data_IF_979459043353
#
_entry.id   IF_979459043353
#
_cell.length_a   1.000
_cell.length_b   1.000
_cell.length_c   1.000
_cell.angle_alpha   90.00
_cell.angle_beta   90.00
_cell.angle_gamma   90.00
#
_symmetry.space_group_name_H-M   'P 1'
#
loop_
_entity.id
_entity.type
_entity.pdbx_description
1 polymer ?
#
# COMPACT_ATOMS: atom_id res chain seq x y z
N UNK A 1 -20.02 1.64 -7.49
CA UNK A 1 -19.12 2.69 -7.99
C UNK A 1 -18.13 2.90 -6.81
N UNK A 2 -16.80 3.01 -6.76
CA UNK A 2 -16.22 3.54 -6.01
C UNK A 2 -15.66 4.45 -6.43
N UNK A 3 -14.91 5.54 -5.49
CA UNK A 3 -14.60 6.58 -5.86
C UNK A 3 -13.23 6.41 -4.87
N UNK A 4 -11.78 7.03 -5.52
CA UNK A 4 -10.87 7.26 -4.42
C UNK A 4 -10.20 8.25 -5.02
N UNK A 5 -8.89 8.73 -4.16
CA UNK A 5 -7.68 9.96 -4.56
C UNK A 5 -6.47 9.10 -4.53
N UNK A 6 -6.02 9.21 -5.49
CA UNK A 6 -4.53 8.61 -6.27
C UNK A 6 -3.81 9.74 -6.54
N UNK A 7 -2.44 9.84 -5.69
CA UNK A 7 -1.13 11.16 -5.98
C UNK A 7 -0.21 10.48 -7.40
N UNK A 8 -0.34 9.07 -7.09
CA UNK A 8 0.30 8.43 -8.19
C UNK A 8 1.78 8.10 -7.39
N UNK A 9 2.10 8.27 -6.58
CA UNK A 9 3.46 8.97 -5.80
C UNK A 9 3.55 7.60 -4.52
N UNK A 10 2.94 7.72 -3.88
CA UNK A 10 2.56 7.56 -2.11
C UNK A 10 1.56 5.94 -2.40
N UNK A 11 1.44 5.70 -3.77
CA UNK A 11 0.92 4.41 -3.69
C UNK A 11 -0.57 4.06 -2.91
N UNK A 12 -0.74 5.35 -1.95
CA UNK A 12 -2.39 5.03 -1.18
C UNK A 12 -3.39 4.72 -2.01
N UNK A 13 -3.97 5.34 -3.20
CA UNK A 13 -4.35 4.86 -3.99
C UNK A 13 -4.77 3.66 -4.37
N UNK A 14 -3.09 2.80 -4.64
CA UNK A 14 -3.72 1.23 -4.59
C UNK A 14 -4.41 0.60 -3.41
N UNK A 15 -4.02 1.07 -2.33
CA UNK A 15 -4.84 0.99 -1.22
C UNK A 15 -6.46 0.96 -1.33
N UNK A 16 -6.69 2.43 -1.09
CA UNK A 16 -8.27 2.86 -1.51
C UNK A 16 -9.03 1.96 -2.44
N UNK A 17 -8.74 1.86 -2.96
CA UNK A 17 -8.93 0.99 -4.36
C UNK A 17 -9.38 -0.25 -4.25
N UNK A 18 -8.26 -0.66 -3.22
CA UNK A 18 -8.12 -2.17 -3.03
C UNK A 18 -9.49 -2.43 -1.83
N UNK A 19 -9.12 -1.05 -1.31
CA UNK A 19 -11.05 -1.39 -0.12
C UNK A 19 -11.77 -1.22 -0.98
N UNK A 20 -12.18 -0.12 -1.75
CA UNK A 20 -13.82 0.06 -2.25
C UNK A 20 -13.73 -1.01 -3.03
N UNK A 21 -12.94 -1.51 -4.12
CA UNK A 21 -13.58 -3.13 -4.60
C UNK A 21 -13.86 -3.83 -3.46
N UNK A 22 -13.36 -4.36 -2.61
CA UNK A 22 -13.46 -5.41 -1.07
C UNK A 22 -14.57 -5.11 -1.25
N UNK A 23 -15.14 -3.66 -0.61
CA UNK A 23 -16.77 -3.62 -0.41
C UNK A 23 -17.83 -3.87 -1.61
N UNK A 24 -17.15 -3.72 -2.68
CA UNK A 24 -18.28 -3.66 -3.88
C UNK A 24 -18.57 -5.42 -3.99
N UNK A 25 -17.08 -6.58 -3.77
CA UNK A 25 -17.16 -7.48 -4.07
C UNK A 25 -18.12 -8.29 -2.50
N UNK A 26 -18.71 -7.54 -1.69
CA UNK A 26 -19.29 -7.88 -0.45
C UNK A 26 -18.74 -7.93 1.32
N UNK A 27 -17.30 -7.54 1.14
CA UNK A 27 -16.66 -7.14 2.62
C UNK A 27 -17.47 -6.33 3.33
N UNK A 28 -17.69 -6.58 4.34
CA UNK A 28 -17.52 -6.24 5.77
C UNK A 28 -16.90 -4.89 6.07
N UNK A 29 -16.58 -3.66 6.68
CA UNK A 29 -16.40 -3.32 7.29
C UNK A 29 -16.00 -3.53 8.69
N UNK A 30 -14.46 -3.87 8.96
CA UNK A 30 -14.15 -3.92 10.00
C UNK A 30 -14.19 -2.98 11.59
N UNK A 31 -15.47 -3.70 12.03
CA UNK A 31 -15.62 -2.05 13.10
C UNK A 31 -15.78 -2.96 14.38
N UNK A 32 -15.81 -3.79 14.37
CA UNK A 32 -16.35 -5.04 15.52
C UNK A 32 -15.25 -5.01 16.58
N UNK A 33 -15.66 -5.32 17.56
CA UNK A 33 -14.85 -5.49 18.94
C UNK A 33 -14.27 -7.04 19.48
N UNK A 34 -14.67 -8.03 18.28
CA UNK A 34 -13.88 -9.38 18.68
C UNK A 34 -13.02 -9.33 17.68
N UNK A 35 -11.80 -9.91 17.75
CA UNK A 35 -10.65 -10.91 17.68
C UNK A 35 -10.90 -11.36 16.32
N UNK A 36 -9.86 -10.65 15.42
CA UNK A 36 -9.86 -10.96 13.89
C UNK A 36 -11.07 -10.33 12.76
N UNK A 37 -11.63 -9.04 13.74
CA UNK A 37 -11.94 -8.37 12.99
C UNK A 37 -12.44 -6.73 13.38
N UNK A 38 -11.29 -6.58 14.66
CA UNK A 38 -11.47 -5.80 15.59
C UNK A 38 -10.53 -4.52 14.80
N UNK A 39 -10.45 -2.82 14.62
CA UNK A 39 -10.31 -1.96 14.27
C UNK A 39 -8.23 -1.97 14.51
N UNK A 40 -8.49 -2.76 15.72
CA UNK A 40 -6.92 -2.65 16.16
C UNK A 40 -5.92 -3.47 15.32
N UNK A 41 -6.91 -4.81 14.63
CA UNK A 41 -5.98 -5.27 14.03
C UNK A 41 -5.74 -4.73 12.78
N UNK A 42 -6.08 -3.57 12.38
CA UNK A 42 -5.34 -2.80 11.24
C UNK A 42 -5.37 -3.78 9.58
N UNK A 43 -6.60 -4.53 8.88
CA UNK A 43 -7.26 -5.02 7.92
C UNK A 43 -7.19 -4.16 7.13
N UNK A 44 -7.58 -4.50 5.74
CA UNK A 44 -7.87 -3.51 4.40
C UNK A 44 -9.35 -2.83 4.77
N UNK A 45 -10.24 -3.88 5.43
CA UNK A 45 -11.53 -3.42 5.51
C UNK A 45 -11.80 -2.27 7.04
N UNK A 46 -10.92 -1.73 7.69
CA UNK A 46 -10.76 -0.75 8.75
C UNK A 46 -10.99 0.49 8.26
N UNK A 47 -10.94 1.21 8.96
CA UNK A 47 -10.51 2.85 9.12
C UNK A 47 -9.36 2.76 8.17
N UNK A 48 -9.18 3.66 6.83
CA UNK A 48 -7.96 3.95 6.13
C UNK A 48 -7.12 4.43 7.02
N UNK A 49 -5.87 3.79 7.39
CA UNK A 49 -4.96 4.01 7.86
C UNK A 49 -3.34 3.61 6.60
N UNK A 50 -2.22 4.41 6.76
CA UNK A 50 -1.02 3.58 6.82
C UNK A 50 -0.19 2.61 6.80
N UNK A 51 -1.18 2.42 7.91
CA UNK A 51 -0.85 1.23 8.68
C UNK A 51 -1.73 -0.05 8.76
N UNK A 52 -2.73 -0.03 7.97
CA UNK A 52 -3.45 -1.12 7.37
C UNK A 52 -3.13 -1.60 6.51
N UNK A 53 -3.26 -3.48 6.59
CA UNK A 53 -2.99 -3.91 6.20
C UNK A 53 -3.50 -4.78 4.94
N UNK A 54 -2.57 -4.92 3.82
CA UNK A 54 -3.46 -5.20 2.65
C UNK A 54 -3.80 -7.28 2.70
N UNK A 55 -4.47 -7.50 3.20
CA UNK A 55 -5.35 -8.67 4.16
C UNK A 55 -6.81 -8.24 3.86
N UNK A 56 -7.53 -9.01 3.82
CA UNK A 56 -8.96 -9.42 4.26
C UNK A 56 -8.78 -9.69 5.50
N UNK A 57 -9.93 -8.85 6.68
CA UNK A 57 -9.66 -9.65 7.95
C UNK A 57 -10.63 -11.19 7.68
N UNK A 58 -10.66 -12.19 8.76
CA UNK A 58 -11.49 -13.57 8.94
C UNK A 58 -13.18 -12.91 8.46
N UNK A 59 -13.22 -11.61 9.38
CA UNK A 59 -14.62 -11.34 8.89
C UNK A 59 -15.40 -11.21 7.09
N UNK A 60 -14.43 -10.35 7.45
CA UNK A 60 -14.39 -9.69 5.81
C UNK A 60 -14.34 -10.36 4.57
N UNK A 61 -13.78 -11.79 4.79
CA UNK A 61 -13.55 -13.03 3.99
C UNK A 61 -14.56 -13.88 3.92
N UNK A 62 -15.19 -13.84 4.86
CA UNK A 62 -16.21 -14.98 5.28
C UNK A 62 -17.63 -13.97 4.33
N UNK A 63 -17.54 -12.59 4.42
CA UNK A 63 -18.57 -12.13 3.88
C UNK A 63 -18.49 -12.01 2.53
N UNK A 64 -17.38 -12.02 1.93
CA UNK A 64 -17.07 -12.25 0.32
C UNK A 64 -17.02 -13.49 -0.39
N UNK A 65 -17.14 -14.52 0.48
CA UNK A 65 -17.58 -15.93 0.46
C UNK A 65 -18.90 -15.92 0.08
N UNK A 66 -19.73 -15.24 1.33
CA UNK A 66 -21.41 -15.16 1.25
C UNK A 66 -22.12 -14.29 0.33
N UNK A 67 -21.17 -13.20 -0.14
CA UNK A 67 -21.63 -13.11 -1.50
C UNK A 67 -21.52 -13.07 -2.53
N UNK A 68 -20.44 -14.14 -2.80
CA UNK A 68 -20.24 -14.63 -4.00
C UNK A 68 -20.77 -16.17 -4.27
N UNK A 69 -21.16 -16.70 -2.89
CA UNK A 69 -22.06 -17.85 -3.06
C UNK A 69 -23.49 -17.64 -3.32
N UNK A 70 -24.00 -16.60 -2.84
CA UNK A 70 -25.18 -15.75 -3.02
C UNK A 70 -25.44 -15.41 -4.47
N UNK A 71 -24.54 -15.20 -5.28
CA UNK A 71 -24.27 -14.47 -6.59
C UNK A 71 -24.18 -15.08 -7.37
N UNK A 72 -23.76 -16.72 -7.44
CA UNK A 72 -22.93 -17.59 -8.14
C UNK A 72 -23.65 -17.82 -9.28
N UNK A 73 -25.25 -17.50 -9.49
CA UNK A 73 -25.77 -17.80 -10.61
C UNK A 73 -26.14 -16.51 -11.44
N UNK A 74 -26.01 -15.63 -11.57
CA UNK A 74 -25.75 -14.49 -11.35
C UNK A 74 -25.07 -13.01 -11.11
N UNK A 75 -23.66 -13.39 -11.61
CA UNK A 75 -22.65 -12.84 -11.66
C UNK A 75 -22.20 -12.20 -13.59
N UNK A 76 -21.40 -11.44 -13.07
CA UNK A 76 -20.68 -10.83 -14.15
C UNK A 76 -19.12 -11.12 -14.36
N UNK A 77 -18.65 -12.10 -13.53
CA UNK A 77 -17.15 -11.93 -12.94
C UNK A 77 -16.51 -13.52 -13.71
N UNK A 78 -18.24 -14.45 -13.70
CA UNK A 78 -16.73 -15.28 -14.47
C UNK A 78 -16.27 -15.69 -16.19
N UNK A 79 -16.68 -14.77 -16.49
CA UNK A 79 -15.65 -14.59 -17.72
C UNK A 79 -14.21 -14.26 -17.64
N UNK A 80 -13.61 -15.11 -18.19
CA UNK A 80 -11.94 -14.44 -18.60
C UNK A 80 -11.67 -13.34 -19.43
N UNK A 81 -11.40 -12.51 -18.73
CA UNK A 81 -10.90 -10.78 -19.23
C UNK A 81 -9.85 -11.26 -20.06
N UNK A 82 -9.80 -10.34 -21.19
CA UNK A 82 -8.61 -10.17 -21.99
C UNK A 82 -7.48 -9.17 -21.73
N UNK A 83 -6.59 -9.87 -21.28
CA UNK A 83 -5.78 -8.59 -20.56
C UNK A 83 -5.13 -7.45 -21.18
N UNK A 84 -5.59 -6.16 -20.76
CA UNK A 84 -4.74 -4.80 -21.65
C UNK A 84 -3.46 -4.86 -21.67
N UNK A 85 -2.81 -4.96 -20.71
CA UNK A 85 -1.64 -4.97 -20.27
C UNK A 85 -0.76 -6.59 -19.83
N UNK A 86 -0.29 -6.94 -20.81
CA UNK A 86 0.34 -8.24 -21.05
C UNK A 86 1.85 -8.56 -20.05
N UNK A 87 2.07 -9.82 -19.11
CA UNK A 87 3.14 -10.10 -18.57
C UNK A 87 3.64 -9.21 -17.19
N UNK A 88 2.80 -7.86 -16.89
CA UNK A 88 3.43 -6.95 -15.95
C UNK A 88 3.58 -7.54 -14.89
N UNK A 89 4.56 -8.13 -14.41
CA UNK A 89 5.01 -8.56 -13.46
C UNK A 89 6.30 -7.41 -12.25
N UNK A 90 5.98 -6.35 -12.69
CA UNK A 90 6.56 -4.79 -12.63
C UNK A 90 6.13 -4.60 -11.12
N UNK A 91 7.41 -4.37 -9.57
CA UNK A 91 6.57 -4.33 -8.60
C UNK A 91 6.61 -2.31 -8.60
N UNK A 92 6.14 -2.05 -7.42
CA UNK A 92 5.59 -0.37 -7.33
C UNK A 92 7.10 -0.17 -7.26
N UNK A 93 8.18 -0.03 -7.09
CA UNK A 93 9.17 0.43 -6.91
C UNK A 93 9.63 1.26 -8.34
N UNK A 94 9.14 0.39 -9.26
CA UNK A 94 9.51 0.90 -10.69
C UNK A 94 8.88 1.68 -11.36
N UNK A 95 7.47 1.77 -10.81
CA UNK A 95 6.68 2.53 -11.46
C UNK A 95 7.54 4.09 -10.50
N UNK A 96 7.52 4.37 -9.35
CA UNK A 96 7.93 5.14 -8.59
C UNK A 96 9.58 5.93 -8.95
N UNK A 97 10.26 4.72 -9.53
CA UNK A 97 11.42 5.35 -10.47
C UNK A 97 11.40 6.61 -11.72
N UNK A 98 10.31 4.91 -12.48
CA UNK A 98 9.92 6.18 -13.90
C UNK A 98 9.28 7.37 -13.47
N UNK A 99 8.91 7.63 -11.94
CA UNK A 99 7.75 9.11 -11.69
C UNK A 99 8.76 9.96 -11.66
N UNK A 100 10.13 9.93 -10.78
CA UNK A 100 11.10 10.61 -10.87
C UNK A 100 11.00 11.79 -11.28
N UNK A 101 11.10 13.31 -10.96
CA UNK A 101 11.91 14.14 -11.81
C UNK A 101 13.01 14.32 -11.35
N UNK A 102 14.26 14.61 -12.32
CA UNK A 102 15.85 14.65 -12.17
C UNK A 102 15.61 13.74 -10.68
N UNK A 103 15.50 12.50 -10.51
CA UNK A 103 15.84 11.19 -9.71
C UNK A 103 15.48 11.56 -8.07
N UNK A 104 14.54 12.57 -8.67
CA UNK A 104 14.46 13.31 -6.81
C UNK A 104 12.28 12.85 -6.11
N UNK A 105 12.29 12.18 -5.19
CA UNK A 105 10.79 12.43 -4.83
C UNK A 105 10.83 12.34 -3.01
N UNK A 106 10.80 13.43 -2.77
CA UNK A 106 10.40 13.13 -1.45
C UNK A 106 8.87 12.55 -0.53
N UNK A 107 9.11 10.82 -0.20
CA UNK A 107 8.15 10.45 -0.11
C UNK A 107 7.06 10.96 1.26
N UNK A 108 7.65 11.38 1.95
CA UNK A 108 7.10 11.94 3.16
C UNK A 108 6.13 13.31 2.95
N UNK A 109 6.65 13.65 1.68
CA UNK A 109 5.74 14.86 0.88
C UNK A 109 4.18 14.14 0.64
N UNK A 110 4.80 13.37 -0.30
CA UNK A 110 3.74 12.36 -0.98
C UNK A 110 3.00 11.45 0.13
N UNK A 111 3.08 10.64 -0.03
CA UNK A 111 1.90 10.50 1.53
C UNK A 111 1.72 11.01 2.67
N UNK A 112 1.74 12.16 2.67
CA UNK A 112 1.48 13.14 3.75
C UNK A 112 1.16 14.60 3.80
N UNK A 113 0.43 14.49 2.04
CA UNK A 113 0.58 16.36 1.17
C UNK A 113 -0.64 17.13 1.45
N UNK A 114 -0.87 16.78 2.84
CA UNK A 114 -2.11 17.33 3.84
C UNK A 114 -0.84 18.22 5.25
N UNK A 115 0.32 17.62 5.23
CA UNK A 115 1.08 18.27 6.10
C UNK A 115 2.31 18.60 5.23
N UNK A 116 2.85 19.58 6.25
CA UNK A 116 4.53 19.86 5.50
C UNK A 116 5.46 19.40 6.11
N UNK A 117 5.49 18.40 5.77
CA UNK A 117 6.76 16.80 6.17
C UNK A 117 7.21 16.63 4.80
N UNK A 118 8.71 16.56 5.46
CA UNK A 118 9.75 16.23 4.06
C UNK A 118 10.51 14.98 5.21
N UNK A 119 11.18 14.31 4.34
CA UNK A 119 12.10 13.06 4.39
C UNK A 119 12.69 13.88 5.50
N UNK A 120 13.04 13.08 6.65
CA UNK A 120 13.91 13.88 7.59
C UNK A 120 15.55 13.93 7.07
N UNK A 121 16.18 13.09 6.38
CA UNK A 121 17.19 13.17 5.12
C UNK A 121 16.78 13.02 4.13
N UNK A 122 17.48 14.04 3.28
CA UNK A 122 17.06 14.21 1.90
C UNK A 122 16.79 12.91 1.15
N UNK A 123 15.85 12.44 0.92
CA UNK A 123 15.27 11.43 -0.05
C UNK A 123 16.08 11.52 -1.31
N UNK A 124 16.61 10.67 -1.96
CA UNK A 124 16.95 10.53 -3.44
C UNK A 124 16.77 9.48 -3.92
N UNK A 125 16.45 9.20 -5.29
CA UNK A 125 16.30 7.50 -5.76
C UNK A 125 17.51 6.68 -5.52
N UNK A 126 18.61 7.52 -5.61
CA UNK A 126 20.14 6.50 -5.19
C UNK A 126 20.17 6.23 -3.54
N UNK A 127 19.76 7.05 -2.71
CA UNK A 127 19.47 6.73 -1.32
C UNK A 127 18.62 5.82 -0.50
N UNK A 128 19.11 4.37 -0.46
CA UNK A 128 18.42 3.32 -0.39
C UNK A 128 18.14 3.39 1.64
N UNK A 129 16.89 3.12 1.44
CA UNK A 129 16.37 2.90 2.92
C UNK A 129 16.89 1.68 3.50
N UNK A 130 17.89 1.57 4.70
CA UNK A 130 18.44 0.36 5.09
C UNK A 130 16.98 -0.24 5.64
N UNK A 131 15.87 -0.02 5.91
CA UNK A 131 15.03 -0.72 6.73
C UNK A 131 13.72 -0.88 6.03
N UNK A 132 13.32 -0.38 4.53
CA UNK A 132 11.71 0.08 4.29
C UNK A 132 10.99 0.67 4.86
N UNK A 133 11.90 2.00 5.37
CA UNK A 133 11.32 2.97 6.40
C UNK A 133 11.34 4.38 5.87
N UNK A 134 11.33 5.44 6.01
CA UNK A 134 11.71 6.76 5.78
C UNK A 134 10.73 7.45 7.27
N UNK A 135 11.79 7.85 7.95
CA UNK A 135 11.45 8.88 9.03
C UNK A 135 11.09 10.64 8.24
N UNK A 136 10.06 10.69 8.67
CA UNK A 136 9.37 12.06 8.43
C UNK A 136 9.82 12.98 9.16
N UNK A 137 9.82 14.15 8.80
CA UNK A 137 9.89 15.38 9.63
C UNK A 137 9.48 16.58 9.08
N UNK A 138 9.40 18.24 10.69
CA UNK A 138 8.69 19.00 9.68
C UNK A 138 9.55 20.00 8.77
N UNK A 139 9.46 20.52 7.82
CA UNK A 139 10.31 21.71 6.97
C UNK A 139 11.56 21.88 7.80
N UNK A 140 11.18 22.41 9.27
CA UNK A 140 12.44 23.44 10.01
C UNK A 140 13.04 22.30 11.28
N UNK A 141 12.59 21.22 11.25
CA UNK A 141 13.18 20.34 12.38
C UNK A 141 13.52 19.09 11.64
N UNK A 142 14.33 18.81 12.84
CA UNK A 142 15.04 17.15 12.32
C UNK A 142 14.46 16.41 13.59
N UNK A 143 13.57 17.16 14.53
CA UNK A 143 12.93 15.12 15.11
C UNK A 143 11.99 14.56 14.20
N UNK A 144 11.71 13.30 14.27
CA UNK A 144 10.74 12.51 13.77
C UNK A 144 9.38 12.45 14.10
N UNK A 145 8.86 13.08 13.27
CA UNK A 145 7.31 13.05 13.57
C UNK A 145 6.24 11.95 13.15
N UNK A 146 6.56 11.26 11.98
CA UNK A 146 6.33 10.18 11.57
C UNK A 146 7.37 9.52 10.88
N UNK A 147 6.83 7.89 10.39
CA UNK A 147 7.62 7.20 9.36
C UNK A 147 6.50 6.09 8.67
N UNK A 148 7.06 6.84 7.47
CA UNK A 148 6.22 6.08 5.83
C UNK A 148 7.08 4.58 5.66
N UNK A 149 6.84 3.92 4.79
CA UNK A 149 7.56 2.91 4.08
C UNK A 149 7.75 3.00 2.84
N UNK A 150 8.66 2.16 2.17
CA UNK A 150 9.19 2.27 0.74
C UNK A 150 8.02 1.37 0.07
N UNK A 151 8.19 1.41 -1.29
CA UNK A 151 7.45 0.79 -2.01
C UNK A 151 8.10 -0.44 -2.31
N UNK A 152 6.72 -1.74 -2.50
CA UNK A 152 7.22 -3.04 -2.71
C UNK A 152 8.02 -3.21 -3.92
N UNK A 153 9.27 -3.90 -3.62
CA UNK A 153 10.29 -3.86 -4.61
C UNK A 153 11.77 -2.93 -4.14
N UNK A 154 11.44 -2.30 -3.59
CA UNK A 154 12.72 -1.54 -3.42
C UNK A 154 13.61 -2.24 -2.94
N UNK A 155 14.96 -1.74 -3.13
CA UNK A 155 16.47 -2.92 -3.21
C UNK A 155 16.95 -1.76 -1.53
N UNK A 156 17.20 -2.52 -0.59
CA UNK A 156 17.45 -2.47 1.14
C UNK A 156 18.39 -2.92 1.79
N UNK A 157 18.59 -2.88 2.82
CA UNK A 157 19.94 -3.80 3.53
C UNK A 157 21.23 -2.94 3.00
N UNK A 158 22.58 -3.38 4.08
CA UNK A 158 23.84 -2.74 3.92
C UNK A 158 24.71 -3.39 2.53
N UNK A 159 24.37 -4.49 2.14
CA UNK A 159 25.71 -5.48 1.62
C UNK A 159 24.29 -5.71 0.45
N UNK A 160 25.36 -5.68 -1.16
CA UNK A 160 25.06 -6.73 -1.95
C UNK A 160 24.43 -7.89 -1.85
N UNK A 161 22.89 -8.32 -1.83
CA UNK A 161 22.35 -9.44 -1.36
C UNK A 161 21.07 -8.91 -2.18
N UNK A 162 20.29 -10.19 -2.64
CA UNK A 162 18.53 -10.09 -3.35
C UNK A 162 17.92 -9.62 -1.88
N UNK A 163 17.95 -8.31 -1.20
CA UNK A 163 16.96 -7.99 -0.88
C UNK A 163 15.84 -6.77 -1.15
N UNK A 164 15.21 -6.55 -0.73
CA UNK A 164 14.00 -6.00 -1.34
C UNK A 164 12.84 -5.53 -0.10
N UNK A 165 12.44 -4.35 -0.33
CA UNK A 165 11.07 -3.75 0.21
C UNK A 165 9.91 -5.07 -0.02
N UNK A 166 9.39 -5.53 1.01
CA UNK A 166 7.69 -5.71 1.11
C UNK A 166 6.98 -5.75 2.13
N UNK A 167 6.26 -4.80 2.24
CA UNK A 167 5.11 -4.40 3.13
C UNK A 167 5.63 -3.83 4.07
N UNK A 168 6.88 -3.27 4.35
CA UNK A 168 7.97 -2.21 4.97
C UNK A 168 9.36 -2.87 5.56
N UNK A 169 9.37 -3.91 5.18
CA UNK A 169 10.23 -4.71 5.87
C UNK A 169 11.26 -5.25 4.73
N UNK A 170 11.96 -5.23 5.26
CA UNK A 170 14.05 -5.71 4.42
C UNK A 170 13.58 -7.23 4.51
N UNK A 171 13.11 -7.76 3.10
CA UNK A 171 13.56 -9.63 2.98
C UNK A 171 14.48 -9.98 1.91
N UNK A 172 15.04 -11.21 1.77
CA UNK A 172 15.49 -11.81 1.29
C UNK A 172 14.27 -12.40 0.04
N UNK A 173 14.99 -12.18 -1.45
CA UNK A 173 14.62 -13.03 -2.11
C UNK A 173 14.98 -13.85 -2.85
N UNK A 174 15.03 -15.39 -3.74
CA UNK A 174 15.77 -16.27 -4.83
C UNK A 174 15.61 -15.92 -6.03
#
# INVERSE_FOLDING_TARGET
>A
MGIFYDDGVSFLGVHALSRELAFLIGATRDNRSHKGCALKDNYLTGPFDDKTRFYLSPCAETAVETFFLSKSNHNCWSDKPTPIIHNNWTLPSKYLEDSLTNGEVDLCSAHRFYLELKSCKNYTSHRKSHSCRVSCCYQDSKETVDTIFEPDGRACGFLRGNKMCIHGECVTFS
#
